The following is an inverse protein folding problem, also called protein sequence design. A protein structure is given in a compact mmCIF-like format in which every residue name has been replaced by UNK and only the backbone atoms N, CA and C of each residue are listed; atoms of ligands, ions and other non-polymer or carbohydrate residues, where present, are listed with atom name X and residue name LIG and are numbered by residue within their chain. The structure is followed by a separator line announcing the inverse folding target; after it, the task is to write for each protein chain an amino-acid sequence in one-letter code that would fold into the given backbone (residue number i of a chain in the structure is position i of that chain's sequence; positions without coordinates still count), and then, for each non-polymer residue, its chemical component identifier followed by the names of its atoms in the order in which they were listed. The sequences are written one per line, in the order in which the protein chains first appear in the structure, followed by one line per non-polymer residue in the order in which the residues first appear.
data_IF_831125532237
#
_entry.id   IF_831125532237
#
_cell.length_a   1.000
_cell.length_b   1.000
_cell.length_c   1.000
_cell.angle_alpha   90.00
_cell.angle_beta   90.00
_cell.angle_gamma   90.00
#
_symmetry.space_group_name_H-M   'P 1'
#
loop_
_entity.id
_entity.type
_entity.pdbx_description
1 polymer ?
#
# COMPACT_ATOMS: atom_id res chain seq x y z
N UNK A 1 5.90 12.27 -3.10
CA UNK A 1 4.83 11.81 -1.98
C UNK A 1 4.38 10.46 -2.59
N UNK A 2 4.24 9.86 -3.83
CA UNK A 2 3.94 8.68 -4.22
C UNK A 2 5.00 7.30 -4.20
N UNK A 3 5.64 7.75 -3.66
CA UNK A 3 6.96 6.62 -2.82
C UNK A 3 6.20 5.52 -2.08
N UNK A 4 5.64 6.19 -1.04
CA UNK A 4 4.68 5.92 0.25
C UNK A 4 3.69 5.72 -0.18
N UNK A 5 2.66 5.35 -0.95
CA UNK A 5 1.54 4.82 -1.97
C UNK A 5 2.23 3.44 -2.84
N UNK A 6 3.02 3.40 -2.49
CA UNK A 6 3.71 2.21 -3.75
C UNK A 6 4.67 0.91 -2.82
N UNK A 7 5.29 1.34 -2.25
CA UNK A 7 6.10 0.41 -1.26
C UNK A 7 4.84 -0.41 -0.22
N UNK A 8 4.63 -1.42 -0.39
CA UNK A 8 3.37 -2.61 0.11
C UNK A 8 3.71 -2.40 1.73
N UNK A 9 3.86 -1.98 2.40
CA UNK A 9 4.13 -1.75 3.79
C UNK A 9 3.98 -0.60 4.46
N UNK A 10 4.54 0.44 3.74
CA UNK A 10 3.62 1.54 4.29
C UNK A 10 3.15 2.22 3.46
N UNK A 11 2.29 1.29 1.94
CA UNK A 11 1.30 1.77 1.59
C UNK A 11 0.13 1.39 2.82
N UNK A 12 -0.09 0.36 2.98
CA UNK A 12 -0.73 -0.74 4.00
C UNK A 12 -0.99 -0.01 5.18
N UNK A 13 -0.17 0.86 5.64
CA UNK A 13 -0.04 1.89 7.03
C UNK A 13 -1.12 3.25 6.15
N UNK A 14 -0.46 4.24 5.20
CA UNK A 14 -1.31 4.96 4.76
C UNK A 14 -2.59 4.98 4.33
N UNK A 15 -3.41 3.78 4.24
CA UNK A 15 -4.42 2.84 3.57
C UNK A 15 -5.74 2.24 4.91
N UNK A 16 -4.44 2.97 6.27
CA UNK A 16 -4.87 2.43 7.56
C UNK A 16 -6.47 3.45 8.11
N UNK A 17 -7.61 2.92 8.59
CA UNK A 17 -8.59 3.66 8.92
C UNK A 17 -8.72 5.03 9.75
N UNK A 18 -8.03 5.81 9.76
CA UNK A 18 -8.33 7.14 10.07
C UNK A 18 -9.53 8.27 10.09
N UNK A 19 -10.10 8.55 10.64
CA UNK A 19 -11.16 9.23 10.20
C UNK A 19 -10.64 10.90 10.86
N UNK A 20 -9.89 10.57 11.48
CA UNK A 20 -9.32 12.31 11.59
C UNK A 20 -7.62 12.50 11.35
N UNK A 21 -7.12 13.80 10.91
CA UNK A 21 -5.92 14.53 10.62
C UNK A 21 -5.60 15.68 11.32
N UNK A 22 -5.01 15.77 11.89
CA UNK A 22 -4.82 17.22 12.64
C UNK A 22 -3.22 17.05 12.24
N UNK A 23 -3.06 18.56 12.04
CA UNK A 23 -1.60 19.30 12.00
C UNK A 23 -1.75 19.77 13.12
N UNK A 24 -0.32 19.92 13.48
CA UNK A 24 0.36 20.87 14.65
C UNK A 24 2.03 21.40 13.61
N UNK A 25 2.08 22.51 14.12
CA UNK A 25 3.56 23.30 13.27
C UNK A 25 4.00 24.12 14.58
N UNK A 26 5.02 23.67 14.57
CA UNK A 26 6.22 24.90 15.96
C UNK A 26 7.00 25.08 14.60
N UNK A 27 7.63 26.37 15.07
CA UNK A 27 8.69 27.01 14.71
C UNK A 27 9.54 26.76 16.05
N UNK A 28 11.07 26.73 16.12
CA UNK A 28 11.79 27.00 16.60
C UNK A 28 11.92 28.38 17.54
N UNK A 29 11.29 29.23 16.53
CA UNK A 29 11.46 30.90 17.46
C UNK A 29 10.72 30.53 18.59
N UNK A 30 9.20 29.62 19.00
CA UNK A 30 8.44 29.38 20.16
C UNK A 30 9.26 27.90 21.10
N UNK A 31 10.76 27.35 20.75
CA UNK A 31 11.22 26.50 21.54
C UNK A 31 12.30 27.08 22.04
N UNK A 32 12.35 27.72 23.44
CA UNK A 32 13.41 28.15 24.24
C UNK A 32 14.77 26.85 24.69
N UNK A 33 15.52 27.26 23.58
CA UNK A 33 17.01 26.29 23.71
C UNK A 33 16.92 24.89 23.05
N UNK A 34 17.26 25.15 21.70
CA UNK A 34 18.06 23.83 20.77
C UNK A 34 19.14 24.63 21.13
N UNK A 35 20.67 23.34 21.29
CA UNK A 35 21.72 23.48 21.34
C UNK A 35 22.25 23.24 19.66
N UNK A 36 21.96 23.73 18.97
CA UNK A 36 22.19 23.50 17.42
C UNK A 36 21.83 24.40 17.09
N UNK A 37 22.71 25.96 16.60
CA UNK A 37 21.81 26.42 15.78
C UNK A 37 21.31 26.49 14.13
N UNK A 38 20.02 27.21 14.07
CA UNK A 38 19.44 27.24 13.22
C UNK A 38 18.21 27.29 13.08
N UNK A 39 17.37 28.33 12.41
CA UNK A 39 15.75 27.96 12.01
C UNK A 39 15.17 26.33 12.02
N UNK A 40 14.60 25.79 12.70
CA UNK A 40 13.77 24.53 12.28
C UNK A 40 12.20 24.59 12.68
N UNK A 41 11.89 23.84 12.06
CA UNK A 41 10.48 24.11 12.13
C UNK A 41 10.02 22.39 11.85
N UNK A 42 9.12 22.27 12.74
CA UNK A 42 8.35 20.42 12.98
C UNK A 42 6.96 20.93 12.71
N UNK A 43 6.62 19.89 11.78
CA UNK A 43 5.45 19.63 11.24
C UNK A 43 4.79 18.33 12.07
N UNK A 44 3.52 17.94 13.05
CA UNK A 44 3.44 17.05 13.61
C UNK A 44 1.83 16.60 12.42
N UNK A 45 1.61 15.48 11.98
CA UNK A 45 0.62 15.03 11.25
C UNK A 45 0.36 13.48 12.50
N UNK A 46 -0.63 14.01 12.99
CA UNK A 46 -1.67 13.30 14.17
C UNK A 46 -2.91 12.35 13.40
N UNK A 47 -2.54 11.30 13.40
CA UNK A 47 -4.31 10.49 13.28
C UNK A 47 -4.89 9.97 14.08
N UNK A 48 -6.63 10.54 14.25
CA UNK A 48 -7.11 10.28 15.38
C UNK A 48 -8.26 9.18 14.54
N UNK A 49 -9.10 8.55 15.60
CA UNK A 49 -10.21 8.01 15.81
C UNK A 49 -11.09 8.40 16.69
N UNK A 50 -12.17 8.83 15.77
CA UNK A 50 -13.05 9.19 17.11
C UNK A 50 -14.37 7.93 16.43
N UNK A 51 -14.64 7.86 15.55
CA UNK A 51 -15.40 6.54 15.23
C UNK A 51 -14.06 5.86 13.58
N UNK A 52 -14.00 4.77 13.81
CA UNK A 52 -13.10 4.35 12.63
C UNK A 52 -13.92 4.81 11.04
N UNK A 53 -13.53 5.08 10.29
CA UNK A 53 -13.96 5.03 9.13
C UNK A 53 -14.14 3.57 8.02
N UNK A 54 -15.50 2.77 8.81
CA UNK A 54 -15.51 1.78 8.19
C UNK A 54 -15.91 1.47 6.51
N UNK A 55 -15.66 0.75 6.02
CA UNK A 55 -16.04 0.00 4.51
C UNK A 55 -17.62 -0.19 4.88
N UNK A 56 -18.47 -0.18 3.89
CA UNK A 56 -19.75 -1.36 3.89
C UNK A 56 -19.08 -2.68 4.43
N UNK A 57 -20.06 -3.23 5.12
CA UNK A 57 -19.88 -4.32 5.52
C UNK A 57 -19.62 -5.62 4.25
N UNK A 58 -19.87 -5.40 2.94
CA UNK A 58 -19.57 -6.61 2.40
C UNK A 58 -19.28 -5.67 1.20
N UNK A 59 -18.27 -4.45 1.33
CA UNK A 59 -17.53 -3.70 0.22
C UNK A 59 -15.74 -4.27 0.57
N UNK A 60 -15.26 -4.87 -0.68
CA UNK A 60 -13.96 -5.02 -0.71
C UNK A 60 -13.35 -3.98 -1.85
N UNK A 61 -12.62 -3.25 -1.11
CA UNK A 61 -11.70 -1.76 -2.04
C UNK A 61 -10.38 -2.69 -2.47
N UNK A 62 -10.17 -2.30 -3.33
CA UNK A 62 -8.62 -1.96 -3.98
C UNK A 62 -7.87 -0.69 -4.17
N UNK A 63 -6.66 -0.62 -4.21
CA UNK A 63 -5.51 0.58 -3.97
C UNK A 63 -5.11 -0.11 -4.82
N UNK A 64 -3.77 0.17 -6.54
CA UNK A 64 -4.76 1.10 -7.20
C UNK A 64 -6.17 0.68 -7.10
N UNK A 65 -7.21 1.56 -7.07
CA UNK A 65 -8.42 1.36 -7.94
C UNK A 65 -8.48 1.15 -9.72
N UNK A 66 -9.55 0.87 -9.88
CA UNK A 66 -10.20 1.07 -11.56
C UNK A 66 -9.36 2.61 -11.57
N UNK A 67 -8.76 2.43 -12.83
CA UNK A 67 -8.40 3.57 -13.84
C UNK A 67 -7.88 4.70 -13.25
N UNK A 68 -6.69 4.20 -11.74
CA UNK A 68 -5.59 4.94 -11.30
C UNK A 68 -4.39 4.86 -12.09
N UNK A 69 -4.47 6.35 -12.49
CA UNK A 69 -3.12 6.10 -13.35
C UNK A 69 -1.52 7.24 -12.49
N UNK A 70 -0.06 6.96 -13.11
CA UNK A 70 0.87 7.24 -12.50
C UNK A 70 1.58 6.65 -11.36
N UNK A 71 1.05 5.46 -11.20
CA UNK A 71 1.61 4.64 -10.15
C UNK A 71 2.60 4.17 -10.44
N UNK A 72 3.85 4.31 -9.37
CA UNK A 72 5.09 3.76 -9.27
C UNK A 72 5.09 2.40 -9.99
N UNK A 73 6.33 2.15 -10.52
CA UNK A 73 6.44 1.45 -11.63
C UNK A 73 7.81 0.04 -11.17
N UNK A 74 8.20 0.46 -10.04
CA UNK A 74 9.24 0.13 -9.43
C UNK A 74 9.39 0.22 -8.10
N UNK A 75 9.85 -0.42 -7.04
CA UNK A 75 10.32 -0.53 -5.78
C UNK A 75 11.30 -1.00 -5.60
N UNK A 76 12.38 -0.21 -4.99
CA UNK A 76 13.91 -0.57 -5.01
C UNK A 76 14.32 -0.30 -3.06
N UNK A 77 13.87 0.58 -2.74
CA UNK A 77 13.56 0.43 -1.04
C UNK A 77 12.45 0.64 -0.55
N UNK A 78 12.68 -0.21 0.36
CA UNK A 78 11.17 -0.66 1.51
C UNK A 78 11.60 -0.95 2.96
N UNK A 79 11.58 -0.55 4.19
CA UNK A 79 11.78 -1.10 5.04
C UNK A 79 10.28 -0.54 6.27
N UNK A 80 10.30 -1.75 7.04
CA UNK A 80 10.69 -2.95 7.07
C UNK A 80 9.94 -3.73 5.09
N UNK A 81 11.17 -4.89 5.02
CA UNK A 81 10.97 -5.59 3.76
C UNK A 81 9.35 -6.35 4.08
N UNK A 82 8.34 -6.03 3.02
CA UNK A 82 7.62 -6.55 2.83
C UNK A 82 7.68 -8.32 2.45
N UNK A 83 8.60 -8.59 1.79
CA UNK A 83 8.76 -10.32 1.20
C UNK A 83 10.52 -10.78 2.01
N UNK A 84 10.23 -11.34 3.01
CA UNK A 84 11.19 -11.78 3.75
C UNK A 84 12.61 -12.08 3.55
N UNK A 85 13.58 -12.05 3.81
CA UNK A 85 15.09 -12.32 2.86
C UNK A 85 15.03 -11.74 1.76
N UNK A 86 14.29 -10.54 1.12
CA UNK A 86 14.56 -10.23 -0.18
C UNK A 86 15.07 -8.57 -0.23
N UNK A 87 16.68 -8.86 -0.72
CA UNK A 87 16.58 -7.29 -0.52
C UNK A 87 16.55 -6.25 -1.66
N UNK A 88 15.53 -5.32 -1.94
CA UNK A 88 14.98 -4.67 -2.71
C UNK A 88 15.82 -3.57 -3.33
N UNK A 89 17.33 -3.47 -2.95
CA UNK A 89 18.35 -2.78 -3.81
C UNK A 89 18.49 -3.66 -4.93
N UNK A 90 19.17 -5.41 -4.94
CA UNK A 90 19.39 -5.89 -5.81
C UNK A 90 18.09 -6.31 -6.81
N UNK A 91 16.97 -7.09 -6.21
CA UNK A 91 15.89 -7.37 -6.52
C UNK A 91 15.01 -7.02 -5.94
N UNK A 92 14.47 -5.86 -7.37
CA UNK A 92 12.88 -4.60 -6.65
C UNK A 92 12.12 -5.92 -7.58
N UNK A 93 11.29 -4.65 -6.92
CA UNK A 93 9.50 -5.31 -7.00
C UNK A 93 8.32 -4.30 -7.73
N UNK A 94 7.47 -4.62 -8.06
CA UNK A 94 6.67 -3.80 -8.41
C UNK A 94 5.33 -2.99 -7.14
N UNK A 95 4.99 -2.14 -7.44
CA UNK A 95 4.00 -1.57 -6.64
C UNK A 95 3.16 -2.13 -5.91
N UNK A 96 3.43 -2.33 -4.89
CA UNK A 96 1.98 -3.07 -4.08
C UNK A 96 0.76 -2.27 -4.76
N UNK A 97 -0.18 -3.56 -4.80
CA UNK A 97 -1.64 -3.50 -4.43
C UNK A 97 -2.50 -3.94 -3.39
N UNK A 98 -2.88 -3.03 -2.77
CA UNK A 98 -3.73 -2.96 -1.28
C UNK A 98 -4.84 -3.71 -1.89
N UNK A 99 -5.69 -4.86 -1.10
CA UNK A 99 -6.96 -4.92 -1.03
C UNK A 99 -7.55 -5.48 0.43
N UNK A 100 -8.17 -4.21 0.47
CA UNK A 100 -9.29 -4.34 1.81
C UNK A 100 -11.06 -4.53 1.89
N UNK A 101 -11.11 -5.30 3.15
CA UNK A 101 -12.76 -4.97 3.86
C UNK A 101 -12.78 -4.41 4.83
N UNK A 102 -13.68 -4.54 5.50
CA UNK A 102 -14.51 -3.87 6.54
C UNK A 102 -13.27 -4.32 7.98
N UNK A 103 -13.43 -3.35 8.98
CA UNK A 103 -12.30 -3.75 9.95
C UNK A 103 -12.97 -4.86 10.80
N UNK A 104 -13.94 -5.30 11.18
CA UNK A 104 -14.17 -6.24 11.66
C UNK A 104 -14.38 -7.49 11.10
N UNK A 105 -13.85 -8.23 9.51
CA UNK A 105 -13.92 -8.70 9.00
C UNK A 105 -12.52 -9.30 8.73
N UNK A 106 -12.15 -10.59 7.98
CA UNK A 106 -11.27 -11.34 8.11
C UNK A 106 -11.13 -11.76 6.04
N UNK A 107 -10.06 -11.18 5.90
CA UNK A 107 -9.78 -11.15 4.72
C UNK A 107 -8.65 -12.66 3.91
N UNK A 108 -9.49 -13.23 3.49
CA UNK A 108 -8.20 -14.25 2.41
C UNK A 108 -8.21 -13.81 1.24
N UNK A 109 -7.30 -13.77 0.21
CA UNK A 109 -6.80 -14.05 -1.02
C UNK A 109 -7.05 -15.56 -1.34
N UNK A 110 -7.24 -15.65 -2.32
CA UNK A 110 -7.23 -16.99 -3.21
C UNK A 110 -6.21 -17.15 -4.48
N UNK A 111 -6.27 -15.87 -5.33
CA UNK A 111 -5.34 -16.08 -6.43
C UNK A 111 -5.51 -14.85 -6.78
N UNK A 112 -4.22 -14.05 -7.48
CA UNK A 112 -4.30 -12.71 -7.95
C UNK A 112 -3.82 -12.73 -9.07
N UNK A 113 -3.98 -12.10 -10.17
CA UNK A 113 -3.37 -11.93 -11.54
C UNK A 113 -2.48 -10.60 -11.56
N UNK A 114 -1.46 -9.93 -12.57
CA UNK A 114 -1.40 -8.56 -12.63
C UNK A 114 -0.64 -9.23 -14.28
N UNK A 115 -1.50 -8.19 -15.14
CA UNK A 115 -1.18 -8.67 -16.53
C UNK A 115 -0.85 -7.58 -17.30
N UNK A 116 0.45 -6.93 -18.18
CA UNK A 116 -0.03 -6.27 -18.70
C UNK A 116 -0.81 -6.35 -19.94
N UNK A 117 -1.83 -5.18 -19.91
CA UNK A 117 -3.03 -5.37 -20.56
C UNK A 117 -2.44 -5.03 -22.56
N UNK A 118 -0.97 -4.56 -22.46
CA UNK A 118 -1.28 -4.56 -24.20
C UNK A 118 -0.31 -6.01 -24.55
N UNK A 119 0.61 -6.58 -23.69
CA UNK A 119 0.83 -8.15 -24.37
C UNK A 119 0.85 -9.53 -23.64
N UNK A 120 -0.61 -8.98 -22.91
CA UNK A 120 -0.46 -10.12 -22.11
C UNK A 120 0.31 -11.01 -21.15
N UNK A 121 1.56 -10.18 -20.91
CA UNK A 121 2.79 -11.19 -19.82
C UNK A 121 1.76 -11.01 -18.66
N UNK A 122 1.84 -12.34 -17.64
CA UNK A 122 1.78 -11.93 -16.40
C UNK A 122 2.86 -11.83 -15.41
N UNK A 123 2.79 -11.42 -14.61
CA UNK A 123 4.02 -10.94 -13.86
C UNK A 123 3.56 -11.61 -12.22
N UNK A 124 4.24 -12.62 -11.83
CA UNK A 124 4.56 -13.16 -10.83
C UNK A 124 4.17 -12.70 -9.50
N UNK A 125 3.39 -13.09 -8.67
CA UNK A 125 3.04 -11.96 -7.27
C UNK A 125 3.33 -13.02 -6.09
N UNK A 126 3.45 -12.30 -5.16
CA UNK A 126 3.21 -12.48 -3.97
C UNK A 126 2.23 -12.06 -3.15
N UNK A 127 1.64 -12.50 -2.07
CA UNK A 127 0.40 -12.31 -1.09
C UNK A 127 1.49 -11.45 -0.11
N UNK A 128 1.01 -10.92 0.79
CA UNK A 128 1.57 -10.08 1.86
C UNK A 128 -0.02 -10.36 2.72
N UNK A 129 0.21 -10.98 3.75
CA UNK A 129 -1.43 -10.86 4.71
C UNK A 129 -0.73 -11.03 6.25
N UNK A 130 -2.07 -10.93 6.79
CA UNK A 130 -1.03 -10.87 8.54
C UNK A 130 0.08 -12.01 9.06
N UNK A 131 -0.26 -13.95 8.29
CA UNK A 131 0.18 -14.41 8.45
C UNK A 131 1.72 -14.48 8.16
N UNK A 132 2.13 -13.69 7.15
CA UNK A 132 3.81 -13.63 6.67
C UNK A 132 4.03 -12.01 6.38
N UNK A 133 3.36 -11.40 7.93
CA UNK A 133 3.89 -9.73 7.59
C UNK A 133 4.75 -10.21 8.58
N UNK A 134 6.12 -9.24 8.24
CA UNK A 134 7.50 -9.33 8.84
C UNK A 134 7.03 -7.67 9.67
N UNK A 135 6.69 -6.60 9.26
CA UNK A 135 6.65 -5.42 10.22
C UNK A 135 5.87 -5.14 11.19
N UNK A 136 5.82 -5.89 12.12
CA UNK A 136 5.02 -5.80 13.44
C UNK A 136 3.48 -5.68 13.09
N UNK A 137 2.62 -6.05 12.24
CA UNK A 137 1.18 -6.10 12.12
C UNK A 137 0.64 -4.78 11.57
N UNK A 138 1.73 -4.08 10.41
CA UNK A 138 1.17 -3.31 10.17
C UNK A 138 -0.28 -3.63 9.06
N UNK A 139 -0.04 -5.16 8.47
CA UNK A 139 -1.11 -5.95 7.60
C UNK A 139 -1.83 -6.78 8.53
N UNK A 140 -2.69 -6.38 8.75
CA UNK A 140 -4.31 -6.05 9.88
C UNK A 140 -5.02 -7.15 9.09
N UNK A 141 -5.72 -8.04 10.14
CA UNK A 141 -6.40 -9.54 9.40
C UNK A 141 -7.44 -9.01 8.06
N UNK A 142 -7.78 -7.57 7.90
CA UNK A 142 -8.59 -7.26 7.15
C UNK A 142 -8.31 -6.57 5.85
N UNK A 143 -6.83 -6.64 5.74
CA UNK A 143 -6.28 -6.19 4.58
C UNK A 143 -4.98 -7.48 4.09
N UNK A 144 -4.49 -7.31 2.71
CA UNK A 144 -3.86 -8.21 1.93
C UNK A 144 -3.13 -7.24 1.21
N UNK A 145 -2.21 -7.16 0.50
CA UNK A 145 -1.38 -7.27 -0.34
C UNK A 145 -0.88 -7.63 -1.47
N UNK A 146 -1.52 -7.60 -2.96
CA UNK A 146 -0.51 -8.18 -3.74
C UNK A 146 0.39 -7.75 -4.43
N UNK A 147 1.78 -8.21 -4.29
CA UNK A 147 2.89 -7.67 -4.47
C UNK A 147 3.46 -8.32 -5.84
N UNK A 148 4.06 -7.22 -6.89
CA UNK A 148 4.54 -8.00 -8.35
C UNK A 148 6.25 -8.41 -7.90
N UNK A 149 6.48 -9.58 -7.96
CA UNK A 149 7.44 -9.95 -7.47
C UNK A 149 9.07 -9.70 -8.74
N UNK A 150 8.32 -8.67 -9.63
CA UNK A 150 9.47 -7.71 -10.08
C UNK A 150 8.86 -6.76 -10.90
N UNK A 151 10.06 -5.71 -11.19
CA UNK A 151 9.10 -4.10 -11.68
C UNK A 151 7.89 -4.45 -12.43
N UNK A 152 7.25 -3.46 -13.06
CA UNK A 152 6.01 -2.71 -13.71
C UNK A 152 6.90 -2.88 -15.08
N UNK A 153 6.29 -2.27 -15.89
CA UNK A 153 6.76 -1.38 -16.93
C UNK A 153 6.55 0.08 -17.40
N UNK A 154 7.45 1.22 -17.02
CA UNK A 154 6.46 2.29 -17.02
C UNK A 154 5.36 2.68 -17.98
N UNK A 155 4.94 3.85 -17.59
CA UNK A 155 3.98 4.04 -18.36
C UNK A 155 2.85 2.88 -19.27
N UNK A 156 2.38 1.99 -18.23
CA UNK A 156 1.88 0.57 -19.08
C UNK A 156 0.62 0.57 -17.78
N UNK A 157 -0.60 -0.04 -18.74
CA UNK A 157 -1.44 -0.22 -17.86
C UNK A 157 -1.19 -1.75 -17.97
N UNK A 158 -1.93 -2.38 -16.96
CA UNK A 158 -1.94 -3.83 -15.94
C UNK A 158 -3.61 -3.99 -15.77
N UNK A 159 -4.18 -4.88 -16.38
CA UNK A 159 -5.04 -5.77 -15.49
C UNK A 159 -4.70 -6.76 -14.08
N UNK A 160 -5.76 -6.10 -13.39
CA UNK A 160 -5.44 -6.79 -12.06
C UNK A 160 -6.76 -7.57 -11.86
N UNK A 161 -6.34 -9.00 -11.46
CA UNK A 161 -7.77 -9.59 -11.21
C UNK A 161 -7.48 -10.35 -9.70
N UNK A 162 -8.14 -9.94 -8.87
CA UNK A 162 -7.89 -10.88 -7.69
C UNK A 162 -9.55 -11.77 -6.76
N UNK A 163 -9.13 -12.79 -6.40
CA UNK A 163 -10.47 -13.35 -5.96
C UNK A 163 -10.06 -13.75 -4.59
N UNK A 164 -10.93 -13.75 -3.57
CA UNK A 164 -10.38 -14.60 -2.31
C UNK A 164 -12.35 -14.29 -1.60
N UNK A 165 -11.98 -14.46 -0.39
CA UNK A 165 -13.15 -14.07 0.49
C UNK A 165 -12.99 -13.41 1.90
N UNK A 166 -14.48 -12.79 2.07
CA UNK A 166 -14.33 -12.32 3.50
C UNK A 166 -15.08 -12.81 4.51
N UNK A 167 -14.80 -13.36 5.41
CA UNK A 167 -15.52 -14.37 6.40
C UNK A 167 -16.65 -15.36 5.70
N UNK A 168 -15.70 -16.04 4.76
CA UNK A 168 -16.55 -17.03 3.86
C UNK A 168 -17.21 -16.83 3.05
N UNK A 169 -17.27 -15.46 2.64
CA UNK A 169 -18.47 -14.54 1.61
C UNK A 169 -17.19 -14.51 0.30
N UNK A 170 -17.58 -15.32 -0.52
CA UNK A 170 -16.50 -14.94 -1.72
C UNK A 170 -16.69 -13.77 -2.35
N UNK A 171 -15.60 -13.38 -3.11
CA UNK A 171 -15.41 -12.26 -4.10
C UNK A 171 -14.76 -12.27 -4.92
N UNK A 172 -15.00 -11.46 -5.95
CA UNK A 172 -14.00 -11.04 -7.36
C UNK A 172 -13.40 -9.84 -7.48
N UNK A 173 -12.55 -9.26 -7.82
CA UNK A 173 -12.16 -7.86 -8.94
C UNK A 173 -11.46 -7.73 -9.73
N UNK A 174 -11.49 -7.02 -10.34
CA UNK A 174 -10.84 -6.98 -11.91
C UNK A 174 -11.00 -5.43 -12.03
N UNK A 175 -10.12 -4.88 -12.17
CA UNK A 175 -9.51 -3.65 -12.32
C UNK A 175 -8.51 -2.87 -13.53
N UNK A 176 -8.33 -2.03 -13.98
CA UNK A 176 -7.04 -1.47 -14.55
C UNK A 176 -6.38 -0.28 -14.00
N UNK A 177 -4.88 -0.62 -13.60
CA UNK A 177 -4.07 0.69 -13.37
C UNK A 177 -3.26 1.01 -14.73
N UNK A 178 -2.81 2.21 -14.45
CA UNK A 178 -1.18 2.50 -15.48
C UNK A 178 -0.31 2.91 -14.47
N UNK A 179 0.92 2.38 -14.71
CA UNK A 179 1.77 2.89 -14.29
C UNK A 179 2.24 4.08 -14.75
N UNK A 180 3.41 5.22 -13.84
CA UNK A 180 3.80 6.11 -14.44
C UNK A 180 5.20 5.98 -15.02
N UNK A 181 6.11 6.74 -15.25
CA UNK A 181 7.53 7.22 -15.36
C UNK A 181 8.46 6.88 -14.05
N UNK A 182 7.72 7.36 -12.88
CA UNK A 182 8.69 7.41 -11.41
C UNK A 182 8.77 6.32 -11.20
N UNK A 183 10.09 6.42 -10.88
CA UNK A 183 10.44 4.90 -10.04
C UNK A 183 10.28 5.45 -8.54
N UNK A 184 10.45 4.29 -7.43
CA UNK A 184 10.87 4.54 -6.03
C UNK A 184 11.48 3.53 -5.66
#
# INVERSE_FOLDING_TARGET
TRALLSAPVHLASMMSDADAAGTAFVDSGNIANYPFGGRRSMALFNFGFQARQSLDTNAVVTYPCQGSTGVVWKISNEIPGPIPGRDLADDPIGPGIVVKVAANRVLAISAASVVNAATGIATATYILNTANDTSNGVVGPNLAVVIPLAPLTANTTYQVDVSGSHDAVPFRRSFTFTTGSVAS
#
